data_IF_694860042885
#
_entry.id   IF_694860042885
#
_cell.length_a   1.000
_cell.length_b   1.000
_cell.length_c   1.000
_cell.angle_alpha   90.00
_cell.angle_beta   90.00
_cell.angle_gamma   90.00
#
_symmetry.space_group_name_H-M   'P 1'
#
loop_
_entity.id
_entity.type
_entity.pdbx_description
1 polymer ?
#
# COMPACT_ATOMS: atom_id res chain seq x y z
N UNK A 1 5.04 -10.68 28.43
CA UNK A 1 3.21 -10.95 27.88
C UNK A 1 3.16 -10.31 26.39
N UNK A 2 2.98 -10.58 25.52
CA UNK A 2 2.85 -9.66 24.03
C UNK A 2 1.02 -9.48 23.83
N UNK A 3 0.87 -8.26 24.25
CA UNK A 3 -0.52 -8.23 23.87
C UNK A 3 -0.99 -8.48 22.68
N UNK A 4 -1.91 -9.94 22.21
CA UNK A 4 -2.67 -10.03 21.28
C UNK A 4 -3.68 -8.52 21.02
N UNK A 5 -3.57 -7.79 20.21
CA UNK A 5 -4.34 -7.15 19.39
C UNK A 5 -5.76 -7.43 19.23
N UNK A 6 -6.69 -7.46 19.25
CA UNK A 6 -8.03 -8.93 18.69
C UNK A 6 -8.39 -8.23 17.26
N UNK A 7 -8.43 -8.73 16.22
CA UNK A 7 -8.99 -8.56 15.66
C UNK A 7 -10.61 -8.18 15.56
N UNK A 8 -11.20 -6.87 15.77
CA UNK A 8 -12.59 -6.73 15.77
C UNK A 8 -12.84 -7.19 14.78
N UNK A 9 -14.10 -7.98 14.71
CA UNK A 9 -14.82 -8.33 14.31
C UNK A 9 -15.73 -7.89 14.16
N UNK A 10 -16.54 -6.60 13.33
CA UNK A 10 -17.83 -6.09 13.57
C UNK A 10 -18.77 -6.48 12.57
N UNK A 11 -19.65 -7.27 13.48
CA UNK A 11 -20.79 -7.50 13.16
C UNK A 11 -21.61 -6.49 13.62
N UNK A 12 -22.57 -6.21 12.94
CA UNK A 12 -24.34 -6.00 12.33
C UNK A 12 -25.10 -5.08 13.51
N UNK A 13 -26.19 -4.61 12.30
CA UNK A 13 -27.34 -3.83 12.90
C UNK A 13 -27.33 -2.78 12.59
N UNK A 14 -27.92 -2.45 11.25
CA UNK A 14 -28.99 -1.56 10.84
C UNK A 14 -29.57 -2.14 10.17
N UNK A 15 -31.39 -2.69 10.51
CA UNK A 15 -32.53 -2.95 9.71
C UNK A 15 -33.21 -1.89 9.52
N UNK A 16 -32.93 -1.48 8.29
CA UNK A 16 -33.97 -0.68 7.72
C UNK A 16 -34.83 -0.86 6.27
N UNK A 17 -35.93 -1.10 6.67
CA UNK A 17 -36.75 -1.96 5.36
C UNK A 17 -36.65 -2.08 4.36
N UNK A 18 -37.08 -3.83 3.58
CA UNK A 18 -36.91 -4.25 2.81
C UNK A 18 -38.45 -3.29 1.60
N UNK A 19 -37.65 -2.82 0.52
CA UNK A 19 -38.68 -2.56 -0.37
C UNK A 19 -38.03 -3.57 -1.86
N UNK A 20 -38.97 -4.96 -2.10
CA UNK A 20 -38.78 -5.25 -3.60
C UNK A 20 -38.41 -4.47 -4.55
N UNK A 21 -37.54 -5.28 -5.39
CA UNK A 21 -37.18 -5.02 -6.80
C UNK A 21 -35.93 -5.36 -6.94
N UNK A 22 -36.21 -5.98 -8.25
CA UNK A 22 -35.13 -6.67 -8.40
C UNK A 22 -34.03 -6.60 -9.07
N UNK A 23 -33.02 -7.05 -8.61
CA UNK A 23 -31.63 -6.88 -9.34
C UNK A 23 -30.96 -7.46 -8.63
N UNK A 24 -29.79 -8.82 -9.42
CA UNK A 24 -28.87 -9.81 -8.64
C UNK A 24 -27.60 -8.69 -8.86
N UNK A 25 -27.32 -7.71 -7.36
CA UNK A 25 -26.77 -6.83 -7.72
C UNK A 25 -25.47 -7.87 -7.32
N UNK A 26 -23.90 -7.51 -8.26
CA UNK A 26 -22.82 -8.45 -7.91
C UNK A 26 -22.15 -8.39 -6.77
N UNK A 27 -22.57 -8.61 -5.60
CA UNK A 27 -21.79 -7.91 -4.34
C UNK A 27 -20.33 -8.32 -4.59
N UNK A 28 -19.98 -8.20 -5.44
CA UNK A 28 -18.08 -8.39 -5.20
C UNK A 28 -17.23 -7.73 -5.68
N UNK A 29 -17.70 -6.21 -5.92
CA UNK A 29 -17.33 -4.92 -6.53
C UNK A 29 -17.70 -3.94 -5.07
N UNK A 30 -16.57 -3.20 -4.78
CA UNK A 30 -16.75 -1.91 -4.53
C UNK A 30 -17.44 -0.92 -5.17
N UNK A 31 -17.48 0.42 -4.68
CA UNK A 31 -18.32 1.69 -4.72
C UNK A 31 -17.72 2.29 -6.09
N UNK A 32 -16.28 1.50 -6.10
CA UNK A 32 -15.21 1.85 -7.47
C UNK A 32 -15.35 1.10 -8.24
N UNK A 33 -16.02 0.20 -8.25
CA UNK A 33 -16.24 -0.90 -9.31
C UNK A 33 -15.00 -1.99 -9.38
N UNK A 34 -14.11 -1.86 -8.46
CA UNK A 34 -12.63 -2.66 -8.03
C UNK A 34 -13.32 -4.03 -6.95
N UNK A 35 -12.99 -5.27 -7.65
CA UNK A 35 -13.52 -6.18 -6.35
C UNK A 35 -13.00 -6.06 -4.85
N UNK A 36 -14.29 -6.32 -4.10
CA UNK A 36 -13.95 -6.29 -2.86
C UNK A 36 -13.19 -6.36 -2.37
N UNK A 37 -12.10 -5.77 -1.52
CA UNK A 37 -11.10 -6.13 -0.98
C UNK A 37 -9.98 -5.67 -2.01
N UNK A 38 -9.85 -5.36 -2.45
CA UNK A 38 -8.80 -5.05 -3.46
C UNK A 38 -7.99 -3.78 -2.72
N UNK A 39 -8.59 -2.98 -2.33
CA UNK A 39 -7.65 -1.69 -1.73
C UNK A 39 -7.29 -2.33 -0.74
N UNK A 40 -8.12 -2.66 0.21
CA UNK A 40 -7.36 -3.31 1.85
C UNK A 40 -6.03 -4.60 1.45
N UNK A 41 -5.93 -5.03 0.71
CA UNK A 41 -4.69 -5.91 -0.02
C UNK A 41 -3.49 -5.22 -0.50
N UNK A 42 -4.00 -4.25 -1.67
CA UNK A 42 -3.19 -3.19 -2.01
C UNK A 42 -2.45 -2.11 -0.84
N UNK A 43 -2.89 -1.31 -0.08
CA UNK A 43 -2.71 -0.77 1.13
C UNK A 43 -1.61 -2.04 2.12
N UNK A 44 -2.58 -2.92 2.61
CA UNK A 44 -1.43 -4.09 3.06
C UNK A 44 -0.47 -4.17 2.80
N UNK A 45 -0.17 -4.40 1.54
CA UNK A 45 1.41 -4.85 0.64
C UNK A 45 2.14 -3.73 0.80
N UNK A 46 1.57 -2.43 0.60
CA UNK A 46 2.27 -1.35 0.54
C UNK A 46 3.33 -1.57 1.68
N UNK A 47 2.19 -1.17 2.80
CA UNK A 47 3.05 -1.60 4.17
C UNK A 47 4.07 -2.38 4.45
N UNK A 48 3.89 -4.05 3.83
CA UNK A 48 4.87 -4.80 3.86
C UNK A 48 6.39 -4.08 2.89
N UNK A 49 6.08 -3.64 1.78
CA UNK A 49 7.12 -2.89 0.96
C UNK A 49 7.88 -2.01 1.79
N UNK A 50 7.10 -1.11 2.72
CA UNK A 50 7.83 -0.55 3.27
C UNK A 50 8.14 -1.12 4.72
N UNK A 51 8.12 -2.03 5.03
CA UNK A 51 8.58 -2.51 6.70
C UNK A 51 9.69 -3.33 6.13
N UNK A 52 9.72 -4.23 4.93
CA UNK A 52 10.99 -4.72 4.38
C UNK A 52 12.43 -3.91 4.10
N UNK A 53 11.68 -2.55 3.13
CA UNK A 53 13.00 -1.84 2.90
C UNK A 53 13.51 -0.96 4.37
N UNK A 54 12.26 -0.65 5.34
CA UNK A 54 13.21 0.02 6.70
C UNK A 54 13.99 -1.29 7.46
N UNK A 55 13.39 -2.32 7.04
CA UNK A 55 14.26 -3.24 7.98
C UNK A 55 13.45 -3.05 9.34
N UNK A 56 12.01 -3.35 9.05
CA UNK A 56 11.13 -3.01 10.22
C UNK A 56 10.00 -4.01 10.09
N UNK A 57 10.29 -4.89 9.02
CA UNK A 57 9.34 -6.18 8.91
C UNK A 57 9.51 -7.14 9.90
N UNK A 58 8.68 -7.97 9.95
CA UNK A 58 8.16 -8.75 11.45
C UNK A 58 9.04 -10.02 10.65
N UNK A 59 9.26 -10.11 9.66
CA UNK A 59 9.27 -11.35 9.28
C UNK A 59 10.87 -11.78 9.18
N UNK A 60 11.24 -13.28 9.77
CA UNK A 60 12.30 -14.00 10.76
C UNK A 60 13.43 -14.44 9.75
N UNK A 61 12.88 -14.25 8.43
CA UNK A 61 12.84 -14.96 7.26
C UNK A 61 14.69 -14.84 6.93
N UNK A 62 16.27 -15.58 7.04
CA UNK A 62 17.33 -15.17 6.99
C UNK A 62 17.74 -14.06 5.75
N UNK A 63 17.24 -14.62 4.40
CA UNK A 63 17.19 -14.54 3.18
C UNK A 63 16.43 -12.94 3.65
N UNK A 64 15.34 -12.65 4.13
CA UNK A 64 15.01 -11.28 3.93
C UNK A 64 15.74 -10.58 4.72
N UNK A 65 16.19 -10.64 5.81
CA UNK A 65 17.75 -9.88 6.31
C UNK A 65 18.39 -9.71 5.42
N UNK A 66 19.34 -10.67 4.51
CA UNK A 66 20.15 -10.47 3.93
C UNK A 66 19.76 -9.52 2.31
N UNK A 67 18.64 -9.19 2.44
CA UNK A 67 17.88 -8.56 1.33
C UNK A 67 17.76 -6.88 1.87
N UNK A 68 17.44 -6.61 3.04
CA UNK A 68 17.49 -5.52 3.74
C UNK A 68 18.59 -4.86 4.20
N UNK A 69 19.71 -5.57 4.30
CA UNK A 69 20.98 -5.06 4.04
C UNK A 69 21.59 -4.81 3.10
N UNK A 70 21.36 -5.41 2.17
CA UNK A 70 21.61 -4.97 0.32
C UNK A 70 21.19 -3.63 0.33
N UNK A 71 19.87 -3.57 0.67
CA UNK A 71 18.95 -2.23 0.45
C UNK A 71 20.05 -1.14 0.90
N UNK A 72 20.54 -1.12 2.67
CA UNK A 72 20.64 -0.26 3.57
C UNK A 72 22.37 -0.13 2.86
N UNK A 73 22.69 -0.64 2.89
CA UNK A 73 23.94 -0.57 1.95
C UNK A 73 24.15 0.46 0.84
N UNK A 74 22.93 0.33 -0.32
CA UNK A 74 22.85 0.81 -1.30
C UNK A 74 22.47 2.06 -1.38
N UNK A 75 21.09 2.10 -0.45
CA UNK A 75 20.93 3.42 -0.16
C UNK A 75 21.89 4.66 0.76
N UNK A 76 22.52 3.97 1.52
CA UNK A 76 23.57 4.65 2.22
C UNK A 76 24.70 4.60 1.53
N UNK A 77 25.30 3.72 0.49
CA UNK A 77 26.25 4.32 -0.47
C UNK A 77 26.20 4.90 -1.67
N UNK A 78 25.25 4.93 -2.41
CA UNK A 78 25.03 5.85 -3.69
C UNK A 78 23.99 7.15 -3.22
N UNK A 79 24.22 7.33 -1.70
CA UNK A 79 22.69 8.35 -1.78
C UNK A 79 21.44 8.35 -2.62
N UNK A 80 20.75 9.21 -1.76
CA UNK A 80 19.63 9.47 -2.90
C UNK A 80 20.37 10.34 -3.75
N UNK A 81 19.40 9.94 -5.23
CA UNK A 81 19.54 11.41 -6.03
C UNK A 81 19.68 12.47 -5.67
N UNK A 82 20.91 13.56 -5.60
CA UNK A 82 20.93 14.14 -5.22
C UNK A 82 19.78 15.16 -5.07
N UNK A 83 18.87 15.05 -3.85
CA UNK A 83 17.84 15.91 -3.11
C UNK A 83 18.63 17.23 -2.58
N UNK A 84 18.59 18.41 -3.31
CA UNK A 84 18.62 19.48 -3.50
C UNK A 84 19.73 20.19 -2.46
N UNK A 85 21.09 19.21 -2.33
CA UNK A 85 22.08 20.20 -1.69
C UNK A 85 22.00 19.78 0.27
N UNK A 86 21.15 19.02 0.78
CA UNK A 86 21.20 18.26 1.70
C UNK A 86 22.22 17.51 2.56
N UNK A 87 23.05 17.95 3.04
CA UNK A 87 24.59 16.54 3.42
C UNK A 87 23.59 15.56 4.38
N UNK A 88 23.10 14.41 4.55
CA UNK A 88 22.14 13.33 4.98
C UNK A 88 23.05 12.89 6.22
N UNK A 89 23.66 12.67 7.13
CA UNK A 89 23.91 11.63 8.51
C UNK A 89 23.32 10.50 8.13
N UNK A 90 24.79 9.66 8.78
CA UNK A 90 25.00 8.13 8.63
C UNK A 90 24.00 7.25 9.44
N UNK A 91 23.22 6.61 9.15
CA UNK A 91 22.34 5.58 9.90
C UNK A 91 20.94 4.85 9.68
N UNK A 92 20.54 4.65 9.96
CA UNK A 92 18.89 4.30 9.55
C UNK A 92 17.79 4.84 9.09
N UNK A 93 18.31 6.30 9.82
CA UNK A 93 17.98 8.10 9.92
C UNK A 93 18.07 7.78 8.58
N UNK A 94 19.21 7.62 7.49
CA UNK A 94 18.96 7.52 5.86
C UNK A 94 17.86 6.92 5.62
N UNK A 95 17.47 6.13 5.55
CA UNK A 95 16.92 4.99 4.66
C UNK A 95 15.47 5.07 5.30
N UNK A 96 15.28 5.74 6.46
CA UNK A 96 13.23 6.29 6.78
C UNK A 96 13.75 7.33 5.85
N UNK A 97 14.37 8.09 6.17
CA UNK A 97 14.19 9.87 4.94
C UNK A 97 13.97 9.71 3.88
N UNK A 98 15.17 8.65 3.31
CA UNK A 98 14.95 8.63 1.74
C UNK A 98 13.15 7.79 1.46
N UNK A 99 12.71 6.80 2.19
CA UNK A 99 11.63 6.15 1.72
C UNK A 99 10.62 7.61 1.90
N UNK A 100 10.74 8.81 2.91
CA UNK A 100 9.78 9.47 3.12
C UNK A 100 9.34 10.35 1.69
N UNK A 101 10.53 10.67 1.51
CA UNK A 101 11.00 11.38 0.46
C UNK A 101 10.36 11.06 -1.06
N UNK A 102 10.21 9.86 -0.89
CA UNK A 102 9.89 8.84 -2.17
C UNK A 102 7.87 8.21 -1.99
N UNK A 103 7.85 8.13 -1.09
CA UNK A 103 6.68 7.48 -0.52
C UNK A 103 5.67 7.43 -1.22
N UNK A 104 4.98 8.79 -1.38
CA UNK A 104 4.42 9.33 -1.94
C UNK A 104 4.57 9.57 -3.53
N UNK A 105 5.08 10.26 -4.19
CA UNK A 105 5.54 10.94 -5.28
C UNK A 105 6.14 9.67 -6.39
N UNK A 106 6.51 8.41 -5.75
CA UNK A 106 7.34 7.36 -7.00
C UNK A 106 6.59 6.02 -6.33
N UNK A 107 6.22 5.84 -5.16
CA UNK A 107 5.64 4.38 -4.22
C UNK A 107 4.47 3.95 -4.67
N UNK A 108 3.72 5.30 -4.15
CA UNK A 108 2.73 5.45 -4.26
C UNK A 108 1.88 5.53 -5.63
N UNK A 109 2.38 6.67 -6.67
CA UNK A 109 2.53 6.65 -7.80
C UNK A 109 2.70 5.56 -8.84
N UNK A 110 3.58 4.44 -8.06
CA UNK A 110 3.72 3.33 -8.92
C UNK A 110 2.09 2.21 -8.42
N UNK A 111 1.74 2.69 -8.19
CA UNK A 111 0.53 2.21 -7.21
C UNK A 111 -1.01 2.51 -7.89
N UNK A 112 -0.93 3.86 -7.57
CA UNK A 112 -2.26 4.47 -9.04
C UNK A 112 -2.07 3.97 -9.94
N UNK A 113 -0.90 3.97 -10.56
CA UNK A 113 -0.39 3.69 -12.14
C UNK A 113 -0.48 2.06 -12.50
N UNK A 114 -0.33 1.22 -11.31
CA UNK A 114 -1.17 -0.03 -11.49
C UNK A 114 -2.14 -0.62 -11.80
N UNK A 115 -2.85 0.48 -10.82
CA UNK A 115 -4.42 0.42 -11.05
C UNK A 115 -5.06 1.14 -12.18
N UNK A 116 -5.07 2.13 -12.70
CA UNK A 116 -4.78 2.77 -14.03
C UNK A 116 -4.60 1.65 -15.36
N UNK A 117 -3.91 0.74 -15.30
CA UNK A 117 -3.13 -0.18 -16.38
C UNK A 117 -4.20 -1.43 -16.14
N UNK A 118 -4.74 -1.45 -14.98
CA UNK A 118 -5.88 -2.55 -14.79
C UNK A 118 -7.03 -2.49 -15.68
N UNK A 119 -7.57 -0.91 -16.11
CA UNK A 119 -8.67 -0.77 -17.04
C UNK A 119 -8.47 -1.50 -18.70
N UNK A 120 -6.75 -1.64 -18.94
CA UNK A 120 -6.39 -2.39 -20.17
C UNK A 120 -7.14 -3.98 -20.86
N UNK A 121 -7.56 -4.57 -19.49
CA UNK A 121 -7.89 -6.06 -19.83
C UNK A 121 -8.98 -6.14 -19.49
N UNK A 122 -10.31 -5.32 -18.58
CA UNK A 122 -11.00 -5.71 -18.37
C UNK A 122 -12.46 -4.71 -18.82
N UNK A 123 -12.53 -3.62 -19.19
CA UNK A 123 -14.00 -2.54 -19.82
C UNK A 123 -13.59 -1.86 -20.66
N UNK A 124 -14.86 -2.05 -21.62
CA UNK A 124 -15.08 -0.93 -22.30
C UNK A 124 -15.66 0.40 -22.48
N UNK A 125 -15.81 0.19 -20.92
CA UNK A 125 -16.96 1.67 -20.54
C UNK A 125 -16.16 2.51 -18.77
N UNK A 126 -15.18 2.32 -18.71
CA UNK A 126 -14.88 2.96 -17.08
C UNK A 126 -13.81 3.26 -17.01
N UNK A 127 -13.15 4.13 -17.08
CA UNK A 127 -11.51 4.79 -16.85
C UNK A 127 -11.51 5.09 -15.09
N UNK A 128 -10.86 3.95 -14.81
CA UNK A 128 -9.71 4.22 -13.69
C UNK A 128 -9.34 5.20 -13.59
N UNK A 129 -9.22 6.18 -12.56
CA UNK A 129 -8.49 7.76 -12.00
C UNK A 129 -6.80 6.90 -11.51
N UNK A 130 -7.14 5.94 -11.17
CA UNK A 130 -5.88 5.42 -10.46
C UNK A 130 -5.82 5.73 -8.53
N UNK A 131 -7.08 6.41 -8.85
CA UNK A 131 -7.69 7.07 -6.83
C UNK A 131 -8.10 6.24 -6.05
N UNK A 132 -8.80 5.01 -6.99
CA UNK A 132 -9.75 4.21 -6.19
C UNK A 132 -9.37 3.88 -4.85
N UNK A 133 -8.04 3.36 -4.41
CA UNK A 133 -7.64 2.82 -2.92
C UNK A 133 -7.39 4.65 -2.35
N UNK A 134 -7.10 5.67 -2.70
CA UNK A 134 -6.97 6.59 -2.04
C UNK A 134 -5.76 7.59 -2.96
N UNK A 135 -5.57 8.48 -2.81
CA UNK A 135 -4.75 10.12 -3.83
C UNK A 135 -3.36 9.93 -2.75
N UNK A 136 -3.50 9.36 -1.65
CA UNK A 136 -1.97 8.61 -1.02
C UNK A 136 -1.96 7.48 -0.14
N UNK A 137 -0.94 6.86 0.60
CA UNK A 137 -1.05 5.80 1.09
C UNK A 137 -1.76 5.80 2.59
N UNK A 138 -2.01 4.72 2.65
CA UNK A 138 -2.76 5.16 4.14
C UNK A 138 -1.95 4.50 5.49
N UNK A 139 -1.81 5.25 6.58
CA UNK A 139 -0.79 5.39 7.55
C UNK A 139 -1.26 4.10 8.46
#
# INVERSE_FOLDING_TARGET
IISRNPMKEGGEDGKGKQKEGGEKANNNKNSNGLPKGFCHAVQRSFIDYKNMILGTSVNIYEYIGKITRRYKKIIETRGTPQQNGKTVGSGADKVNDWWKGIEEGDMWDAVKCGIKKTIKKQKKNGTYTGNECGVSPQT
#
